data_IF_982862838144
#
_entry.id   IF_982862838144
#
_cell.length_a   1.000
_cell.length_b   1.000
_cell.length_c   1.000
_cell.angle_alpha   90.00
_cell.angle_beta   90.00
_cell.angle_gamma   90.00
#
_symmetry.space_group_name_H-M   'P 1'
#
loop_
_entity.id
_entity.type
_entity.pdbx_description
1 polymer ?
#
# COMPACT_ATOMS: atom_id res chain seq x y z
N UNK A 1 -7.91 -6.27 -17.14
CA UNK A 1 -8.80 -7.66 -16.79
C UNK A 1 -9.21 -7.13 -15.87
N UNK A 2 -10.17 -8.72 -15.82
CA UNK A 2 -11.25 -8.90 -15.15
C UNK A 2 -10.77 -10.22 -14.29
N UNK A 3 -11.24 -10.43 -13.01
CA UNK A 3 -11.42 -11.89 -12.18
C UNK A 3 -13.13 -12.36 -12.18
N UNK A 4 -13.44 -12.96 -12.00
CA UNK A 4 -14.40 -13.04 -11.71
C UNK A 4 -14.82 -13.49 -10.26
N UNK A 5 -15.08 -13.03 -9.26
CA UNK A 5 -15.16 -13.14 -7.57
C UNK A 5 -16.81 -13.75 -7.22
N UNK A 6 -17.31 -14.85 -7.62
CA UNK A 6 -18.81 -15.50 -6.88
C UNK A 6 -19.73 -14.65 -7.89
N UNK A 7 -19.54 -14.14 -9.24
CA UNK A 7 -20.68 -13.68 -9.92
C UNK A 7 -20.04 -11.73 -10.06
N UNK A 8 -19.42 -10.98 -9.50
CA UNK A 8 -18.72 -10.01 -9.98
C UNK A 8 -17.55 -10.33 -10.87
N UNK A 9 -17.30 -8.79 -11.09
CA UNK A 9 -16.15 -8.74 -11.62
C UNK A 9 -14.81 -7.26 -11.21
N UNK A 10 -14.14 -7.96 -10.67
CA UNK A 10 -13.02 -6.59 -10.16
C UNK A 10 -11.64 -6.85 -10.97
N UNK A 11 -11.90 -5.52 -11.03
CA UNK A 11 -10.90 -5.07 -12.04
C UNK A 11 -9.64 -5.09 -11.71
N UNK A 12 -8.19 -5.57 -12.71
CA UNK A 12 -7.28 -5.46 -12.39
C UNK A 12 -6.04 -4.99 -13.92
N UNK A 13 -4.95 -4.81 -13.84
CA UNK A 13 -4.27 -4.88 -14.52
C UNK A 13 -2.79 -5.43 -14.26
N UNK A 14 -1.73 -6.26 -15.13
CA UNK A 14 -0.77 -6.70 -15.07
C UNK A 14 0.13 -5.90 -15.69
N UNK A 15 1.22 -5.66 -15.06
CA UNK A 15 2.86 -5.37 -16.01
C UNK A 15 3.65 -6.02 -16.00
N UNK A 16 4.44 -6.27 -17.20
CA UNK A 16 5.62 -7.16 -16.96
C UNK A 16 5.25 -8.73 -16.95
N UNK A 17 6.46 -9.64 -16.63
CA UNK A 17 6.63 -10.62 -16.29
C UNK A 17 7.48 -11.03 -15.15
N UNK A 18 7.34 -11.91 -14.38
CA UNK A 18 8.43 -12.30 -13.13
C UNK A 18 7.71 -12.72 -12.47
N UNK A 19 8.16 -12.08 -10.63
CA UNK A 19 7.93 -12.16 -9.37
C UNK A 19 6.73 -11.66 -9.46
N UNK A 20 5.53 -12.40 -8.68
CA UNK A 20 4.49 -11.47 -8.43
C UNK A 20 4.52 -10.22 -7.57
N UNK A 21 3.85 -9.38 -7.63
CA UNK A 21 4.18 -7.44 -7.08
C UNK A 21 2.75 -7.39 -6.75
N UNK A 22 1.89 -7.58 -5.49
CA UNK A 22 0.54 -6.95 -5.65
C UNK A 22 0.74 -5.92 -5.34
N UNK A 23 -0.23 -4.77 -5.63
CA UNK A 23 -0.21 -3.34 -5.05
C UNK A 23 -1.87 -2.98 -4.70
N UNK A 24 -2.06 -2.54 -3.68
CA UNK A 24 -3.82 -2.67 -3.21
C UNK A 24 -3.51 -1.01 -2.78
N UNK A 25 -4.58 -0.21 -3.27
CA UNK A 25 -4.67 0.54 -3.45
C UNK A 25 -5.41 1.56 -1.62
N UNK A 26 -5.85 2.95 -1.52
CA UNK A 26 -6.57 3.44 -0.49
C UNK A 26 -7.97 3.10 -0.38
N UNK A 27 -8.47 3.58 0.11
CA UNK A 27 -10.34 3.77 0.53
C UNK A 27 -10.85 4.84 -0.49
N UNK A 28 -11.97 4.49 -1.15
CA UNK A 28 -12.28 5.52 -1.94
C UNK A 28 -11.93 5.55 -3.47
N UNK A 29 -9.75 4.91 -3.01
CA UNK A 29 -9.41 5.25 -4.53
C UNK A 29 -9.79 3.61 -5.71
N UNK A 30 -8.59 4.21 -6.17
CA UNK A 30 -8.51 3.17 -7.67
C UNK A 30 -6.88 3.01 -7.45
N UNK A 31 -7.10 1.96 -8.74
CA UNK A 31 -5.37 1.57 -8.66
C UNK A 31 -4.38 2.17 -9.42
N UNK A 32 -4.85 3.46 -9.74
CA UNK A 32 -4.21 4.67 -10.40
C UNK A 32 -3.18 5.23 -9.55
N UNK A 33 -3.27 5.06 -8.31
CA UNK A 33 -3.19 5.41 -6.66
C UNK A 33 -1.56 5.11 -6.65
N UNK A 34 -1.54 3.59 -7.02
CA UNK A 34 -0.82 2.66 -6.84
C UNK A 34 0.49 2.95 -8.18
N UNK A 35 0.22 2.92 -9.52
CA UNK A 35 0.39 2.47 -10.33
C UNK A 35 1.12 4.31 -10.54
N UNK A 36 0.60 4.79 -10.16
CA UNK A 36 1.00 6.81 -10.30
C UNK A 36 2.18 6.72 -9.44
N UNK A 37 2.36 6.14 -8.49
CA UNK A 37 3.59 6.26 -7.34
C UNK A 37 4.91 4.92 -7.72
N UNK A 38 4.23 3.56 -8.30
CA UNK A 38 5.24 2.58 -7.97
C UNK A 38 5.97 2.34 -9.85
N UNK A 39 4.95 2.92 -11.10
CA UNK A 39 5.60 2.44 -12.20
C UNK A 39 6.99 3.55 -12.03
N UNK A 40 6.90 4.76 -12.08
CA UNK A 40 8.09 5.11 -12.34
C UNK A 40 9.59 4.89 -12.24
N UNK A 41 9.25 3.88 -10.96
CA UNK A 41 10.48 3.29 -10.30
C UNK A 41 10.37 1.70 -10.64
N UNK A 42 9.58 1.09 -10.98
CA UNK A 42 9.49 -0.41 -11.06
C UNK A 42 9.37 -0.35 -12.64
N UNK A 43 9.53 0.20 -13.81
CA UNK A 43 9.55 0.30 -15.63
C UNK A 43 11.20 -0.16 -15.54
N UNK A 44 11.95 0.30 -14.25
CA UNK A 44 13.32 0.33 -14.70
C UNK A 44 13.83 -1.40 -14.06
N UNK A 45 13.02 -1.87 -13.55
CA UNK A 45 13.27 -3.42 -13.13
C UNK A 45 12.19 -4.40 -13.38
N UNK A 46 13.10 -5.03 -14.89
CA UNK A 46 13.15 -6.24 -15.11
C UNK A 46 12.69 -7.58 -14.04
N UNK A 47 11.87 -8.35 -14.46
CA UNK A 47 11.63 -9.48 -13.59
C UNK A 47 10.28 -9.63 -12.43
N UNK A 48 9.35 -7.97 -12.72
CA UNK A 48 8.67 -8.31 -11.94
C UNK A 48 7.55 -8.36 -12.74
N UNK A 49 6.37 -9.19 -12.14
CA UNK A 49 4.66 -9.18 -12.49
C UNK A 49 4.04 -8.46 -11.62
N UNK A 50 3.70 -7.02 -12.18
CA UNK A 50 3.37 -5.71 -11.12
C UNK A 50 1.79 -6.00 -11.63
N UNK A 51 1.24 -6.46 -10.44
CA UNK A 51 -0.78 -6.47 -10.42
C UNK A 51 -1.17 -5.15 -9.83
N UNK A 52 -1.95 -4.75 -10.24
CA UNK A 52 -2.87 -3.61 -9.72
C UNK A 52 -4.15 -3.39 -9.71
N UNK A 53 -5.24 -3.68 -8.68
CA UNK A 53 -5.96 -4.18 -8.50
C UNK A 53 -7.27 -3.07 -8.19
N UNK A 54 -8.38 -2.86 -9.00
CA UNK A 54 -9.18 -1.99 -8.43
C UNK A 54 -10.02 -2.93 -6.59
N UNK A 55 -10.30 -2.33 -6.16
CA UNK A 55 -11.21 -3.32 -4.68
C UNK A 55 -12.14 -2.89 -5.30
N UNK A 56 -13.41 -4.00 -4.91
CA UNK A 56 -14.93 -4.23 -4.86
C UNK A 56 -15.71 -2.27 -4.55
N UNK A 57 -16.37 -2.32 -5.63
CA UNK A 57 -16.66 -0.97 -5.06
C UNK A 57 -15.93 0.34 -5.41
N UNK A 58 -14.35 0.35 -5.78
CA UNK A 58 -13.89 1.15 -5.90
C UNK A 58 -12.98 0.72 -7.58
N UNK A 59 -12.94 1.97 -8.31
CA UNK A 59 -12.61 2.34 -9.60
C UNK A 59 -13.24 1.40 -11.09
N UNK A 60 -13.12 0.47 -11.60
CA UNK A 60 -14.04 -0.26 -12.57
C UNK A 60 -14.23 -1.84 -11.78
N UNK A 61 -13.84 -1.85 -10.40
CA UNK A 61 -14.32 -3.06 -10.06
C UNK A 61 -16.05 -3.10 -9.38
N UNK A 62 -17.03 -4.09 -9.76
CA UNK A 62 -18.06 -4.56 -9.40
C UNK A 62 -18.12 -3.92 -7.71
N UNK A 63 -19.61 -3.95 -7.30
CA UNK A 63 -19.83 -4.15 -5.22
C UNK A 63 -20.88 -5.17 -5.89
N UNK A 64 -21.33 -5.73 -4.59
CA UNK A 64 -22.09 -6.54 -3.98
C UNK A 64 -22.56 -6.43 -2.84
N UNK A 65 -23.68 -6.56 -2.32
CA UNK A 65 -24.28 -6.31 -0.85
C UNK A 65 -23.43 -7.20 -0.01
N UNK A 66 -23.46 -8.50 -0.59
CA UNK A 66 -22.45 -9.80 0.32
C UNK A 66 -21.09 -9.10 1.08
N UNK A 67 -20.33 -8.37 0.07
CA UNK A 67 -19.36 -7.60 0.23
C UNK A 67 -19.25 -6.51 1.14
N UNK A 68 -19.87 -7.06 2.78
CA UNK A 68 -19.81 -5.75 3.37
C UNK A 68 -19.12 -5.43 4.83
N UNK A 69 -17.35 -6.07 4.69
CA UNK A 69 -16.63 -5.84 5.89
C UNK A 69 -15.38 -5.91 5.36
N UNK A 70 -14.64 -5.78 5.77
CA UNK A 70 -12.87 -5.87 5.47
C UNK A 70 -12.30 -7.17 4.97
N UNK A 71 -12.94 -7.94 6.05
CA UNK A 71 -13.14 -9.68 6.41
C UNK A 71 -13.04 -9.93 4.52
N UNK A 72 -14.57 -9.65 4.41
CA UNK A 72 -14.85 -9.96 2.97
C UNK A 72 -14.13 -9.65 2.05
N UNK A 73 -13.99 -8.38 1.88
CA UNK A 73 -12.66 -7.73 1.23
C UNK A 73 -11.39 -8.52 0.95
N UNK A 74 -11.04 -8.74 2.24
CA UNK A 74 -9.55 -9.91 2.32
C UNK A 74 -9.61 -10.83 1.81
N UNK A 75 -10.93 -11.92 2.11
CA UNK A 75 -10.90 -13.25 1.79
C UNK A 75 -10.90 -13.19 0.02
N UNK A 76 -11.88 -12.24 -0.80
CA UNK A 76 -12.05 -12.13 -2.40
C UNK A 76 -10.35 -11.62 -2.69
N UNK A 77 -9.08 -11.15 -2.03
CA UNK A 77 -7.89 -11.19 -2.08
C UNK A 77 -7.25 -11.73 -2.20
N UNK A 78 -7.86 -12.74 -1.02
CA UNK A 78 -6.64 -14.38 -0.67
C UNK A 78 -7.20 -15.06 -2.02
N UNK A 79 -8.28 -14.84 -2.38
CA UNK A 79 -8.69 -16.32 -3.82
C UNK A 79 -8.69 -15.34 -4.63
N UNK A 80 -8.27 -13.96 -5.52
CA UNK A 80 -7.68 -13.24 -6.22
C UNK A 80 -6.18 -13.80 -5.99
N UNK A 81 -4.91 -14.10 -5.18
CA UNK A 81 -4.24 -14.01 -4.96
C UNK A 81 -3.62 -15.41 -5.62
N UNK A 82 -4.69 -16.37 -4.88
CA UNK A 82 -4.28 -17.98 -5.11
C UNK A 82 -4.83 -18.06 -6.67
N UNK A 83 -5.24 -17.42 -7.55
CA UNK A 83 -5.67 -17.76 -8.87
C UNK A 83 -4.41 -17.58 -9.77
N UNK A 84 -4.28 -16.20 -9.33
CA UNK A 84 -3.54 -15.47 -10.65
C UNK A 84 -1.67 -15.89 -10.05
N UNK A 85 -1.15 -16.22 -9.00
CA UNK A 85 0.05 -16.60 -8.49
C UNK A 85 0.18 -18.22 -8.60
N UNK A 86 -0.83 -19.07 -8.38
CA UNK A 86 -0.80 -20.86 -8.43
C UNK A 86 0.13 -21.50 -7.40
N UNK A 87 0.33 -20.86 -5.81
CA UNK A 87 1.03 -21.24 -5.42
C UNK A 87 2.31 -20.65 -5.27
N UNK A 88 2.70 -19.89 -6.35
CA UNK A 88 4.31 -18.83 -6.09
C UNK A 88 3.95 -18.14 -4.72
N UNK A 89 5.57 -18.14 -4.88
CA UNK A 89 5.53 -16.51 -3.29
C UNK A 89 5.37 -15.62 -4.46
N UNK A 90 5.27 -14.20 -3.87
CA UNK A 90 5.29 -13.08 -4.41
C UNK A 90 5.33 -12.02 -3.21
N UNK A 91 5.29 -10.56 -4.05
CA UNK A 91 5.91 -9.56 -2.96
C UNK A 91 4.05 -8.21 -2.67
N UNK A 92 3.79 -7.81 -1.75
CA UNK A 92 2.98 -7.22 -1.56
C UNK A 92 3.15 -5.96 -1.15
N UNK A 93 2.65 -4.61 -1.97
CA UNK A 93 2.42 -3.55 -1.27
C UNK A 93 0.81 -2.84 -1.30
N UNK A 94 0.82 -1.75 -0.23
CA UNK A 94 -0.67 -1.32 0.37
C UNK A 94 -0.54 0.07 0.85
N UNK A 95 -1.39 1.20 0.12
CA UNK A 95 -1.31 2.46 0.90
C UNK A 95 -2.96 2.31 1.68
N UNK A 96 -2.86 3.01 3.28
CA UNK A 96 -3.81 3.41 3.64
C UNK A 96 -4.59 2.08 3.98
N UNK A 97 -5.49 2.01 3.69
CA UNK A 97 -6.27 0.85 3.72
C UNK A 97 -6.31 -0.23 3.06
N UNK A 98 -5.39 -0.13 2.01
CA UNK A 98 -4.35 -1.35 1.47
C UNK A 98 -3.75 -1.71 2.05
N UNK A 99 -2.84 -0.90 2.80
CA UNK A 99 -1.60 -1.23 3.88
C UNK A 99 -2.40 -2.18 5.10
N UNK A 100 -3.33 -1.78 5.38
CA UNK A 100 -4.28 -3.05 6.55
C UNK A 100 -4.65 -3.64 5.94
N UNK A 101 -5.08 -4.21 4.93
CA UNK A 101 -5.37 -5.72 3.61
C UNK A 101 -4.21 -6.12 3.51
N UNK A 102 -3.27 -5.40 3.31
CA UNK A 102 -1.85 -6.31 3.38
C UNK A 102 -1.16 -6.50 4.35
N UNK A 103 -1.39 -6.50 5.50
CA UNK A 103 -1.10 -7.27 6.80
C UNK A 103 -2.21 -8.13 7.19
N UNK A 104 -3.22 -7.99 6.58
CA UNK A 104 -4.37 -9.53 7.03
C UNK A 104 -4.05 -10.11 5.52
N UNK A 105 -3.65 -10.11 4.47
CA UNK A 105 -2.80 -11.32 3.66
C UNK A 105 -1.71 -11.42 4.05
N UNK A 106 -0.79 -10.78 4.82
CA UNK A 106 0.54 -11.88 5.10
C UNK A 106 -0.27 -12.34 6.38
N UNK A 107 -1.08 -12.53 7.15
CA UNK A 107 -1.43 -13.25 8.07
C UNK A 107 -2.09 -14.46 7.26
N UNK A 108 -2.14 -14.57 6.30
CA UNK A 108 -3.05 -15.87 5.51
C UNK A 108 -1.86 -16.32 4.36
N UNK A 109 -0.56 -15.96 3.91
CA UNK A 109 0.37 -16.20 3.09
C UNK A 109 1.78 -16.12 3.77
N UNK A 110 1.73 -16.31 4.93
CA UNK A 110 3.23 -16.09 5.43
C UNK A 110 4.21 -16.82 4.66
N UNK A 111 4.86 -17.46 4.93
CA UNK A 111 5.61 -18.05 3.87
C UNK A 111 5.54 -18.41 2.74
N UNK A 112 4.60 -17.34 1.71
CA UNK A 112 4.38 -17.45 0.37
C UNK A 112 4.94 -15.49 0.03
N UNK A 113 5.21 -14.70 0.89
CA UNK A 113 5.16 -13.27 0.69
C UNK A 113 6.80 -13.24 1.07
N UNK A 114 7.62 -12.46 -0.49
CA UNK A 114 9.09 -12.21 0.07
C UNK A 114 8.97 -10.75 0.57
N UNK A 115 8.00 -10.20 0.51
CA UNK A 115 8.16 -8.92 1.41
C UNK A 115 7.02 -8.07 1.21
N UNK A 116 7.20 -6.97 2.41
CA UNK A 116 6.06 -6.17 2.11
C UNK A 116 6.40 -4.63 2.33
N UNK A 117 5.37 -3.91 1.23
CA UNK A 117 5.60 -2.08 1.36
C UNK A 117 4.74 -1.47 1.83
N UNK A 118 4.61 -0.80 2.55
CA UNK A 118 3.46 -0.11 3.41
C UNK A 118 3.70 1.38 3.13
N UNK A 119 2.82 2.11 2.26
CA UNK A 119 2.68 3.50 2.07
C UNK A 119 1.62 4.16 3.02
N UNK A 120 2.20 4.97 4.04
CA UNK A 120 0.86 5.73 5.48
C UNK A 120 -0.26 5.09 5.61
N UNK A 121 0.25 3.22 5.68
CA UNK A 121 -0.87 2.28 6.22
C UNK A 121 -1.57 2.20 7.35
N UNK A 122 -3.30 2.16 7.33
CA UNK A 122 -4.11 2.47 8.29
C UNK A 122 -3.76 0.88 9.42
N UNK A 123 -3.52 1.26 10.78
CA UNK A 123 -3.18 0.23 11.39
C UNK A 123 -4.72 0.35 12.31
N UNK A 124 -5.14 1.05 13.18
CA UNK A 124 -6.08 1.23 13.50
C UNK A 124 -7.24 1.72 12.81
N UNK A 125 -8.40 1.15 13.04
CA UNK A 125 -9.73 0.98 12.35
C UNK A 125 -10.48 1.96 13.40
N UNK A 126 -10.06 1.84 14.09
CA UNK A 126 -10.64 3.11 15.01
C UNK A 126 -9.92 4.05 15.37
N UNK A 127 -10.42 5.19 14.84
CA UNK A 127 -9.96 6.95 14.12
C UNK A 127 -9.90 7.46 15.96
N UNK A 128 -10.84 6.94 16.91
CA UNK A 128 -10.81 7.99 18.19
C UNK A 128 -9.26 6.98 19.26
N UNK A 129 -8.58 6.66 18.50
CA UNK A 129 -7.67 5.99 19.21
C UNK A 129 -6.09 6.07 18.26
N UNK A 130 -6.40 6.55 17.24
CA UNK A 130 -5.17 6.98 16.25
C UNK A 130 -4.74 8.08 17.21
N UNK A 131 -3.02 8.24 17.24
CA UNK A 131 -2.20 9.16 17.64
C UNK A 131 -2.12 10.04 16.34
N UNK A 132 -2.91 10.77 15.79
CA UNK A 132 -2.91 11.56 14.32
C UNK A 132 -2.09 12.87 14.97
N UNK A 133 -1.45 13.34 13.42
CA UNK A 133 -0.40 14.55 13.41
C UNK A 133 -1.92 15.44 13.69
N UNK A 134 -1.33 16.20 14.44
CA UNK A 134 -2.73 17.77 14.74
C UNK A 134 -2.00 18.98 14.05
N UNK A 135 -0.79 18.87 13.01
CA UNK A 135 0.07 19.89 12.32
C UNK A 135 -0.66 20.55 10.69
N UNK A 136 -1.05 21.65 10.64
CA UNK A 136 -1.44 22.12 9.97
C UNK A 136 -0.77 22.75 8.92
N UNK A 137 0.67 22.05 8.87
CA UNK A 137 1.89 22.84 8.52
C UNK A 137 1.40 22.54 7.12
N UNK A 138 1.48 23.57 5.74
CA UNK A 138 1.91 23.60 4.61
C UNK A 138 3.23 24.28 4.23
N UNK A 139 3.30 23.83 2.99
CA UNK A 139 4.41 24.54 1.93
C UNK A 139 3.19 24.82 1.00
N UNK A 140 2.92 26.10 0.76
CA UNK A 140 2.57 26.53 -0.69
C UNK A 140 3.03 27.64 -1.75
N UNK A 141 2.68 27.52 -2.43
CA UNK A 141 2.81 27.87 -3.60
C UNK A 141 1.43 28.83 -3.72
N UNK A 142 1.94 30.24 -3.30
CA UNK A 142 1.00 31.09 -2.56
C UNK A 142 -0.01 31.87 -4.09
N UNK A 143 0.92 31.66 -5.28
CA UNK A 143 -0.05 32.12 -6.47
C UNK A 143 -0.69 31.69 -7.08
N UNK A 144 -0.36 29.99 -7.24
CA UNK A 144 -1.44 28.85 -7.36
C UNK A 144 -2.31 28.58 -6.63
N UNK A 145 -2.48 28.59 -5.42
CA UNK A 145 -3.35 28.64 -4.16
C UNK A 145 -4.21 29.71 -5.01
N UNK A 146 -4.00 31.04 -4.84
CA UNK A 146 -4.71 31.98 -5.13
C UNK A 146 -5.68 31.76 -6.92
N UNK A 147 -5.12 31.11 -7.52
CA UNK A 147 -5.89 31.01 -8.95
C UNK A 147 -6.39 29.58 -8.67
N UNK A 148 -6.27 28.48 -7.47
CA UNK A 148 -7.29 27.78 -7.32
C UNK A 148 -8.24 27.51 -6.14
N UNK A 149 -8.48 28.11 -5.13
CA UNK A 149 -8.83 28.49 -4.23
C UNK A 149 -10.15 28.26 -3.95
N UNK A 150 -10.18 28.84 -5.10
CA UNK A 150 -12.55 28.39 -5.60
C UNK A 150 -12.74 27.07 -6.57
N UNK A 151 -12.06 25.94 -6.88
CA UNK A 151 -12.09 25.02 -7.33
C UNK A 151 -12.60 24.11 -6.06
N UNK A 152 -13.38 23.25 -6.85
CA UNK A 152 -14.36 22.18 -5.72
C UNK A 152 -13.19 21.03 -5.02
N UNK A 153 -12.64 20.37 -6.37
CA UNK A 153 -11.95 19.57 -6.69
C UNK A 153 -10.43 19.93 -5.98
N UNK A 154 -10.20 21.47 -5.97
CA UNK A 154 -8.83 21.64 -5.27
C UNK A 154 -8.87 22.04 -3.68
N UNK A 155 -10.47 22.34 -3.32
CA UNK A 155 -10.48 22.13 -1.98
C UNK A 155 -10.38 21.00 -1.63
N UNK A 156 -11.20 19.75 -2.06
CA UNK A 156 -10.33 18.55 -1.75
C UNK A 156 -9.47 18.09 -1.29
N UNK A 157 -8.33 18.58 -2.14
CA UNK A 157 -6.86 18.65 -2.47
C UNK A 157 -6.38 19.13 -1.10
N UNK A 158 -6.99 20.15 -0.78
CA UNK A 158 -6.54 20.92 0.68
C UNK A 158 -6.67 20.24 1.61
N UNK A 159 -7.55 19.19 1.84
CA UNK A 159 -7.57 18.57 2.94
C UNK A 159 -6.94 18.05 3.28
N UNK A 160 -5.63 17.16 2.89
CA UNK A 160 -4.65 16.22 3.36
C UNK A 160 -3.38 16.70 2.63
N UNK A 161 -3.68 17.82 1.87
CA UNK A 161 -2.21 18.24 1.02
C UNK A 161 -1.49 18.46 2.18
N UNK A 162 -0.42 18.39 2.26
CA UNK A 162 1.03 19.30 3.03
C UNK A 162 2.22 19.97 1.87
N UNK A 163 1.92 19.79 1.00
CA UNK A 163 2.79 20.30 -0.20
C UNK A 163 1.76 20.52 -1.17
N UNK A 164 1.79 21.97 -1.71
CA UNK A 164 0.29 22.46 -2.31
C UNK A 164 1.08 23.46 -3.76
N UNK A 165 1.30 22.95 -4.88
CA UNK A 165 1.83 23.17 -5.88
C UNK A 165 0.91 22.79 -7.41
N UNK A 166 1.05 23.16 -8.55
CA UNK A 166 0.78 22.38 -10.18
C UNK A 166 1.19 20.88 -10.03
N UNK A 167 1.96 20.55 -9.22
CA UNK A 167 2.80 18.84 -9.85
C UNK A 167 1.91 18.45 -8.63
N UNK A 168 2.10 19.11 -6.88
CA UNK A 168 1.17 18.01 -6.53
C UNK A 168 -0.23 17.81 -6.76
N UNK A 169 -0.65 18.33 -7.22
CA UNK A 169 -2.17 18.91 -7.45
C UNK A 169 -2.66 18.09 -8.99
N UNK A 170 -1.99 18.26 -9.82
CA UNK A 170 -2.20 17.16 -11.43
C UNK A 170 -1.68 15.96 -10.99
N UNK A 171 -0.73 15.38 -9.77
CA UNK A 171 -0.86 14.18 -9.65
C UNK A 171 -2.05 13.55 -8.88
N UNK A 172 -2.50 14.70 -8.12
CA UNK A 172 -3.88 14.18 -6.91
C UNK A 172 -4.86 13.89 -7.94
N UNK A 173 -4.80 14.53 -9.12
CA UNK A 173 -6.32 14.59 -9.89
C UNK A 173 -5.91 13.17 -10.67
N UNK A 174 -4.92 13.22 -11.55
CA UNK A 174 -4.71 11.79 -11.71
C UNK A 174 -4.27 10.29 -11.39
N UNK A 175 -3.94 10.32 -9.92
CA UNK A 175 -3.86 9.37 -8.83
C UNK A 175 -4.95 8.65 -7.88
N UNK A 176 -5.94 9.87 -7.50
CA UNK A 176 -6.49 9.80 -6.52
C UNK A 176 -8.09 10.45 -6.87
N UNK A 177 -7.79 11.90 -7.15
CA UNK A 177 -9.39 11.84 -7.16
C UNK A 177 -9.87 11.51 -8.08
N UNK A 178 -9.33 10.82 -9.50
CA UNK A 178 -10.31 9.99 -10.64
C UNK A 178 -10.63 8.78 -10.00
N UNK A 179 -10.60 8.06 -8.50
CA UNK A 179 -10.96 6.84 -7.99
C UNK A 179 -11.78 7.60 -7.29
N UNK A 180 -11.54 8.29 -6.38
CA UNK A 180 -12.73 9.05 -5.64
C UNK A 180 -13.93 9.48 -6.24
N UNK A 181 -13.99 9.78 -7.57
CA UNK A 181 -15.46 10.42 -7.96
C UNK A 181 -16.28 9.41 -8.90
N UNK A 182 -15.37 8.35 -9.14
CA UNK A 182 -16.49 7.07 -9.60
C UNK A 182 -16.63 5.97 -8.49
N UNK A 183 -15.70 5.85 -7.73
CA UNK A 183 -16.22 4.88 -6.03
C UNK A 183 -17.97 5.10 -5.60
N UNK A 184 -18.28 3.83 -5.51
CA UNK A 184 -19.38 3.36 -5.31
C UNK A 184 -19.79 3.77 -3.77
N UNK A 185 -20.28 5.17 -3.43
CA UNK A 185 -20.65 5.73 -1.73
C UNK A 185 -21.10 4.96 -1.42
N UNK A 186 -22.73 4.41 -1.58
CA UNK A 186 -23.29 3.78 -0.96
C UNK A 186 -22.71 2.25 -0.05
N UNK A 187 -22.02 1.67 -1.28
CA UNK A 187 -21.18 0.62 -1.01
C UNK A 187 -20.60 0.58 -0.38
N UNK A 188 -19.60 1.75 -0.03
CA UNK A 188 -18.36 2.57 0.94
C UNK A 188 -18.90 2.95 2.33
N UNK A 189 -19.70 3.72 2.51
CA UNK A 189 -21.03 3.68 3.43
C UNK A 189 -21.11 2.03 4.09
N UNK A 190 -21.48 1.32 3.30
CA UNK A 190 -22.42 0.16 4.10
C UNK A 190 -20.33 -0.29 4.42
N UNK A 191 -19.61 -0.47 3.80
CA UNK A 191 -18.25 -1.07 4.57
C UNK A 191 -17.70 -0.82 5.30
N UNK A 192 -17.51 0.82 5.54
CA UNK A 192 -16.96 1.48 6.20
C UNK A 192 -17.60 1.34 8.05
N UNK A 193 -18.71 0.98 8.30
CA UNK A 193 -19.31 -0.01 9.35
C UNK A 193 -18.93 -1.34 9.98
N UNK A 194 -18.19 -1.80 9.09
CA UNK A 194 -17.53 -3.30 9.48
C UNK A 194 -15.93 -2.90 8.72
N UNK A 195 -15.35 -2.13 9.39
CA UNK A 195 -14.56 -1.52 8.42
C UNK A 195 -13.18 -2.25 9.60
N UNK A 196 -13.09 -2.91 10.30
CA UNK A 196 -12.21 -4.10 10.89
C UNK A 196 -12.58 -5.83 10.77
N UNK A 197 -10.71 -6.34 11.15
CA UNK A 197 -11.60 -7.37 10.51
C UNK A 197 -12.12 -7.93 12.16
N UNK A 198 -12.75 -9.30 11.88
CA UNK A 198 -12.99 -9.96 13.10
C UNK A 198 -12.07 -10.30 14.08
N UNK A 199 -10.18 -10.06 13.97
CA UNK A 199 -9.27 -10.65 14.43
C UNK A 199 -8.36 -9.74 14.88
N UNK A 200 -7.76 -9.49 15.47
CA UNK A 200 -6.25 -8.57 15.79
C UNK A 200 -4.70 -9.08 14.93
N UNK A 201 -5.22 -8.40 14.08
CA UNK A 201 -3.81 -8.52 13.11
C UNK A 201 -3.07 -8.39 13.45
N UNK A 202 -2.32 -7.74 14.27
CA UNK A 202 -1.29 -7.15 15.31
C UNK A 202 -1.04 -8.05 16.04
N UNK A 203 -1.70 -8.96 16.74
CA UNK A 203 -1.08 -10.48 17.47
C UNK A 203 -0.84 -11.02 16.58
N UNK A 204 -1.56 -11.48 15.20
CA UNK A 204 -1.16 -12.78 14.61
C UNK A 204 0.23 -12.33 13.93
N UNK A 205 0.41 -11.18 13.41
CA UNK A 205 1.70 -10.46 13.09
C UNK A 205 2.74 -10.50 13.91
N UNK A 206 2.73 -10.19 14.99
CA UNK A 206 3.47 -10.78 16.72
C UNK A 206 3.91 -12.48 16.59
N UNK A 207 2.76 -12.90 16.68
CA UNK A 207 2.96 -14.41 16.26
C UNK A 207 3.43 -15.18 15.02
N UNK A 208 3.56 -14.86 14.24
CA UNK A 208 4.17 -15.20 12.65
C UNK A 208 5.91 -14.99 13.15
N UNK A 209 6.88 -15.66 12.68
CA UNK A 209 7.81 -15.63 12.41
C UNK A 209 8.42 -14.49 10.92
N UNK A 210 7.85 -13.84 10.62
CA UNK A 210 7.85 -13.28 9.64
C UNK A 210 9.02 -12.77 9.48
N UNK A 211 10.31 -12.90 9.15
CA UNK A 211 11.46 -12.65 8.76
C UNK A 211 12.00 -12.12 7.37
N UNK A 212 11.03 -11.90 6.43
CA UNK A 212 11.15 -10.58 5.27
C UNK A 212 11.57 -9.50 5.33
N UNK A 213 11.99 -8.72 4.33
CA UNK A 213 11.86 -7.36 4.19
C UNK A 213 10.62 -6.94 4.50
N UNK A 214 10.59 -5.60 5.04
CA UNK A 214 9.27 -4.79 5.41
C UNK A 214 9.95 -3.31 4.90
N UNK A 215 8.94 -2.36 4.16
CA UNK A 215 9.33 -0.86 4.46
C UNK A 215 7.90 -0.73 5.03
N UNK A 216 8.03 0.64 6.18
CA UNK A 216 7.09 1.23 6.56
C UNK A 216 7.32 2.61 5.87
N UNK A 217 6.59 3.82 5.17
CA UNK A 217 6.43 4.95 4.91
C UNK A 217 5.49 5.61 5.45
N UNK A 218 6.04 7.04 6.48
CA UNK A 218 4.71 7.80 6.85
C UNK A 218 5.24 8.99 6.28
N UNK A 219 4.40 9.54 6.57
CA UNK A 219 4.10 11.28 6.93
C UNK A 219 4.11 12.10 8.06
N UNK A 220 5.02 12.84 8.24
CA UNK A 220 5.02 13.20 9.39
C UNK A 220 3.96 14.26 9.70
N UNK A 221 3.27 14.57 8.73
CA UNK A 221 2.55 15.51 8.94
C UNK A 221 0.84 15.01 8.19
N UNK A 222 0.88 13.64 8.35
CA UNK A 222 -0.11 12.94 8.10
C UNK A 222 -1.35 13.02 8.96
N UNK A 223 -2.51 13.45 8.87
CA UNK A 223 -3.77 13.69 9.31
C UNK A 223 -4.60 12.60 9.40
N UNK A 224 -4.43 11.50 8.72
CA UNK A 224 -5.15 10.56 8.40
C UNK A 224 -5.20 9.35 9.32
N UNK A 225 -3.76 8.79 9.06
CA UNK A 225 -2.72 8.03 10.23
C UNK A 225 -2.00 8.41 10.89
N UNK A 226 -1.89 8.19 11.99
CA UNK A 226 -0.86 8.48 13.00
C UNK A 226 0.44 7.81 12.70
N UNK A 227 2.01 8.25 12.56
CA UNK A 227 2.79 7.55 12.62
C UNK A 227 3.85 7.38 13.81
N UNK A 228 3.27 7.71 14.80
CA UNK A 228 3.62 7.15 16.14
C UNK A 228 2.84 6.24 16.22
N UNK A 229 2.08 6.01 15.73
CA UNK A 229 1.32 3.62 15.87
C UNK A 229 2.35 3.19 14.90
N UNK A 230 2.85 3.32 13.60
CA UNK A 230 3.03 2.95 12.93
C UNK A 230 4.96 2.52 13.52
N UNK A 231 5.36 3.80 14.02
CA UNK A 231 6.72 3.34 15.07
C UNK A 231 6.34 1.88 15.80
N UNK A 232 5.88 1.82 16.68
CA UNK A 232 5.30 0.81 17.45
C UNK A 232 5.46 -0.29 16.56
N UNK A 233 4.46 -0.61 15.47
CA UNK A 233 3.90 -1.87 14.88
C UNK A 233 5.43 -2.20 14.08
N UNK A 234 6.66 -1.52 13.63
CA UNK A 234 7.30 -1.72 12.88
C UNK A 234 8.52 -2.70 14.21
N UNK A 235 8.76 -2.44 15.38
CA UNK A 235 9.22 -3.39 16.23
C UNK A 235 8.93 -5.09 16.13
N UNK A 236 7.57 -5.27 15.28
CA UNK A 236 6.52 -6.52 15.00
C UNK A 236 7.25 -7.44 14.00
N UNK A 237 8.19 -6.36 12.86
CA UNK A 237 8.73 -6.59 11.95
C UNK A 237 10.16 -6.82 12.16
N UNK A 238 11.18 -8.20 12.36
CA UNK A 238 12.64 -8.40 12.06
C UNK A 238 13.01 -7.49 11.20
N UNK A 239 12.94 -7.01 10.23
CA UNK A 239 13.30 -6.79 9.28
C UNK A 239 13.22 -5.61 8.25
N UNK A 240 12.75 -4.68 9.06
CA UNK A 240 11.59 -3.63 9.34
C UNK A 240 12.35 -2.43 9.32
N UNK A 241 12.70 -1.25 7.96
CA UNK A 241 13.09 -0.10 7.92
C UNK A 241 11.98 0.91 7.55
N UNK A 242 11.49 2.09 8.45
CA UNK A 242 10.32 2.77 8.66
C UNK A 242 10.94 4.20 8.70
N UNK A 243 10.29 4.98 7.46
CA UNK A 243 10.60 6.30 7.44
C UNK A 243 9.61 7.07 7.54
N UNK A 244 9.86 8.08 8.88
CA UNK A 244 9.24 9.28 9.30
C UNK A 244 9.35 10.56 8.13
N UNK A 245 8.61 11.06 7.13
CA UNK A 245 8.91 11.45 6.21
C UNK A 245 8.59 13.29 6.83
N UNK A 246 9.25 14.37 5.99
CA UNK A 246 9.06 16.03 6.52
C UNK A 246 8.51 16.46 5.63
N UNK A 247 7.87 17.44 5.54
CA UNK A 247 6.93 17.92 4.23
C UNK A 247 6.24 16.76 3.67
N UNK A 248 5.86 15.96 4.36
CA UNK A 248 4.75 14.87 3.71
C UNK A 248 3.75 14.53 5.00
N UNK A 249 2.37 14.43 3.91
CA UNK A 249 1.11 13.91 4.71
C UNK A 249 0.68 12.60 4.66
N UNK A 250 -0.74 12.22 4.43
CA UNK A 250 -0.83 11.08 3.40
C UNK A 250 -0.80 10.84 2.07
N UNK A 251 -0.56 11.65 1.56
CA UNK A 251 -0.30 11.77 -0.31
C UNK A 251 1.37 11.52 -0.34
N UNK A 252 2.34 11.01 0.59
CA UNK A 252 3.81 10.98 0.98
C UNK A 252 4.53 10.78 -0.54
N UNK A 253 3.48 9.62 -1.31
CA UNK A 253 4.40 9.51 -2.63
C UNK A 253 4.14 10.48 -3.73
N UNK A 254 2.94 11.72 -3.15
CA UNK A 254 2.97 12.34 -4.21
C UNK A 254 3.92 13.99 -3.77
N UNK A 255 4.02 13.72 -2.90
CA UNK A 255 4.51 14.97 -1.86
C UNK A 255 6.03 14.67 -1.31
N UNK A 256 6.28 13.56 -1.68
CA UNK A 256 7.91 13.52 -1.50
C UNK A 256 8.26 12.33 -2.35
N UNK A 257 8.53 12.53 -3.72
CA UNK A 257 8.55 11.08 -4.79
C UNK A 257 9.94 10.83 -4.60
N UNK A 258 10.72 11.53 -4.19
CA UNK A 258 12.50 11.60 -4.60
C UNK A 258 12.66 10.56 -3.19
N UNK A 259 11.84 10.86 -2.28
CA UNK A 259 12.33 9.90 -0.73
C UNK A 259 11.29 8.58 -1.06
N UNK A 260 10.38 8.19 -1.69
CA UNK A 260 9.56 7.11 -1.87
C UNK A 260 10.83 6.61 -2.90
N UNK A 261 10.65 7.14 -3.76
CA UNK A 261 11.20 6.69 -5.21
C UNK A 261 12.63 5.68 -4.39
N UNK A 262 13.83 6.55 -3.55
CA UNK A 262 14.90 5.50 -2.76
C UNK A 262 14.35 4.54 -2.31
N UNK A 263 13.29 4.90 -1.35
CA UNK A 263 12.84 3.77 0.02
C UNK A 263 12.55 2.47 -0.82
N UNK A 264 11.79 2.58 -2.23
CA UNK A 264 11.57 1.37 -2.79
C UNK A 264 12.62 0.55 -3.43
N UNK A 265 13.17 1.57 -4.15
CA UNK A 265 14.30 0.70 -4.63
C UNK A 265 15.41 0.32 -3.52
N UNK A 266 15.49 0.73 -2.27
CA UNK A 266 15.96 0.00 -1.33
C UNK A 266 15.28 -1.52 -0.45
N UNK A 267 13.94 -1.29 -1.02
CA UNK A 267 13.14 -2.10 -0.67
C UNK A 267 13.22 -3.42 -1.93
N UNK A 268 13.31 -2.97 -3.13
CA UNK A 268 13.58 -3.98 -3.88
C UNK A 268 14.73 -4.92 -3.48
N UNK A 269 15.69 -4.03 -3.65
CA UNK A 269 17.26 -4.68 -3.22
C UNK A 269 17.56 -5.43 -2.12
N UNK A 270 16.59 -4.81 -1.47
CA UNK A 270 16.60 -6.30 -0.28
C UNK A 270 15.88 -7.26 -0.28
N UNK A 271 15.12 -7.70 -1.18
CA UNK A 271 13.85 -8.74 -1.42
C UNK A 271 14.74 -9.51 -2.57
N UNK A 272 15.20 -9.17 -3.19
CA UNK A 272 16.32 -9.23 -4.60
C UNK A 272 17.42 -10.44 -3.30
N UNK A 273 18.46 -9.77 -2.69
CA UNK A 273 19.16 -10.44 -1.77
C UNK A 273 18.52 -11.56 -1.26
N UNK A 274 17.33 -11.52 -0.65
CA UNK A 274 16.84 -12.68 0.37
C UNK A 274 16.21 -13.83 -0.87
N UNK A 275 15.67 -13.60 -1.96
CA UNK A 275 15.14 -14.47 -2.91
C UNK A 275 16.47 -14.91 -3.53
N UNK A 276 18.09 -14.62 -4.07
CA UNK A 276 19.26 -14.89 -3.81
C UNK A 276 19.65 -15.97 -3.09
N UNK A 277 19.73 -15.41 -1.48
CA UNK A 277 19.76 -16.62 0.16
C UNK A 277 18.94 -17.84 -0.20
N UNK A 278 17.80 -17.59 -0.66
CA UNK A 278 16.44 -18.45 -0.42
C UNK A 278 16.59 -19.49 -1.34
N UNK A 279 17.20 -19.11 -2.50
CA UNK A 279 17.62 -20.12 -4.10
C UNK A 279 18.93 -21.21 -3.57
N UNK A 280 19.74 -19.90 -3.04
CA UNK A 280 21.44 -20.64 -2.67
C UNK A 280 21.24 -21.63 -1.67
N UNK A 281 20.04 -21.65 -0.94
CA UNK A 281 20.42 -22.38 0.49
C UNK A 281 19.44 -24.03 -0.09
N UNK A 282 18.25 -23.93 -1.14
CA UNK A 282 17.71 -24.76 -2.03
C UNK A 282 18.62 -25.51 -2.68
N UNK A 283 19.54 -24.96 -3.22
CA UNK A 283 20.55 -25.46 -4.32
C UNK A 283 22.02 -26.04 -3.55
N UNK A 284 22.04 -25.97 -2.00
CA UNK A 284 23.18 -26.28 -1.49
C UNK A 284 24.22 -25.70 -1.55
N UNK A 285 24.20 -24.40 -2.69
CA UNK A 285 25.58 -23.51 -2.99
C UNK A 285 25.39 -22.21 -1.72
N UNK A 286 26.91 -22.21 -0.79
CA UNK A 286 26.90 -21.14 0.12
C UNK A 286 28.01 -20.25 -0.39
N UNK A 287 28.14 -20.41 -1.58
CA UNK A 287 29.50 -19.80 -2.01
C UNK A 287 28.90 -18.18 -2.13
N UNK A 288 28.11 -17.92 -2.39
CA UNK A 288 27.20 -16.52 -3.24
C UNK A 288 26.65 -15.61 -1.65
N UNK A 289 26.64 -16.52 -0.88
CA UNK A 289 25.88 -15.72 0.34
C UNK A 289 26.91 -14.40 0.85
N UNK A 290 26.62 -13.38 0.92
CA UNK A 290 27.14 -12.01 0.68
C UNK A 290 26.96 -11.69 2.07
N UNK A 291 26.04 -12.02 3.44
CA UNK A 291 25.58 -11.71 4.06
C UNK A 291 25.93 -12.33 4.93
N UNK A 292 25.84 -13.91 5.11
CA UNK A 292 26.05 -14.72 6.03
C UNK A 292 27.36 -15.28 6.75
N UNK A 293 28.14 -14.36 6.99
CA UNK A 293 29.10 -14.22 7.73
C UNK A 293 29.38 -13.69 9.28
N UNK A 294 27.95 -13.08 9.25
CA UNK A 294 27.96 -12.31 10.85
C UNK A 294 26.38 -13.10 11.67
N UNK A 295 25.76 -14.20 11.43
CA UNK A 295 25.27 -14.63 12.11
C UNK A 295 25.71 -15.77 12.78
N UNK A 296 26.44 -14.80 13.71
CA UNK A 296 26.77 -16.31 14.49
C UNK A 296 27.13 -15.61 16.20
#
# INVERSE_FOLDING_TARGET
MYFNYRGINIHYECIGEGIPFFMIHGFECDKELMKGCMEPVMEKYDGYKRIYIDLPGMGKSESASWINSSNSILDMLCEFISVIVAGEKFMIAGESYGGYLTRGILSRFTDRVYGMFLICPLILSDYSKMDISRSNLKFMDDKFYEENKDDEDFKEFMKNAVIVNEYTYERYKNEILCGLKIADSKFLNQLSRNYRFPFDVDEKVQNMRFDQPVTILCGRQDNSVGYRDLLKISEDYKRCSISVVDMAGHNLQIERPEVFNLELQDFLKRVEIEIEEQKAKREGDYSNMKYSKHRR
#
